data_IF_854932933268
#
_entry.id   IF_854932933268
#
_cell.length_a   1.000
_cell.length_b   1.000
_cell.length_c   1.000
_cell.angle_alpha   90.00
_cell.angle_beta   90.00
_cell.angle_gamma   90.00
#
_symmetry.space_group_name_H-M   'P 1'
#
loop_
_entity.id
_entity.type
_entity.pdbx_description
1 polymer ?
#
# COMPACT_ATOMS: atom_id res chain seq x y z
N UNK A 1 97.42 4.41 25.06
CA UNK A 1 96.26 2.90 24.73
C UNK A 1 95.52 4.53 24.28
N UNK A 2 94.87 4.39 23.27
CA UNK A 2 94.28 5.11 21.80
C UNK A 2 93.09 5.73 22.29
N UNK A 3 92.61 7.20 21.89
CA UNK A 3 91.71 7.73 22.41
C UNK A 3 91.33 7.73 20.84
N UNK A 4 90.01 7.04 20.73
CA UNK A 4 89.26 7.18 19.32
C UNK A 4 88.04 8.27 19.22
N UNK A 5 88.63 9.15 17.73
CA UNK A 5 88.02 10.32 17.38
C UNK A 5 86.85 10.06 16.76
N UNK A 6 85.62 10.67 16.42
CA UNK A 6 83.98 10.90 16.47
C UNK A 6 84.42 10.52 14.77
N UNK A 7 84.07 9.91 13.90
CA UNK A 7 83.30 9.81 12.33
C UNK A 7 82.28 9.92 11.89
N UNK A 8 81.46 11.18 11.87
CA UNK A 8 80.19 11.11 11.13
C UNK A 8 79.87 10.11 9.93
N UNK A 9 78.99 9.69 10.02
CA UNK A 9 78.21 9.13 8.95
C UNK A 9 76.62 9.40 8.71
N UNK A 10 76.23 10.20 7.95
CA UNK A 10 74.59 10.55 7.24
C UNK A 10 74.28 9.55 6.91
N UNK A 11 73.16 9.30 7.72
CA UNK A 11 72.18 7.97 6.84
C UNK A 11 71.18 8.51 6.45
N UNK A 12 71.03 8.77 5.49
CA UNK A 12 69.55 9.36 4.86
C UNK A 12 68.11 8.43 5.01
N UNK A 13 67.36 8.39 5.85
CA UNK A 13 66.10 8.16 5.79
C UNK A 13 65.11 8.32 4.96
N UNK A 14 64.87 7.23 4.04
CA UNK A 14 63.61 7.16 3.34
C UNK A 14 62.79 6.75 3.83
N UNK A 15 61.66 8.15 3.97
CA UNK A 15 59.96 8.09 4.42
C UNK A 15 59.44 6.90 3.43
N UNK A 16 59.03 6.17 4.00
CA UNK A 16 58.01 5.08 2.64
C UNK A 16 56.76 5.48 3.58
N UNK A 17 56.05 6.03 2.45
CA UNK A 17 54.42 6.94 2.68
C UNK A 17 53.36 5.12 2.10
N UNK A 18 53.12 5.05 3.60
CA UNK A 18 51.93 4.27 3.66
C UNK A 18 50.65 4.97 2.64
N UNK A 19 50.87 4.10 1.88
CA UNK A 19 49.33 4.24 1.22
C UNK A 19 48.06 3.77 1.66
N UNK A 20 47.01 4.29 2.35
CA UNK A 20 46.00 3.94 3.19
C UNK A 20 45.19 3.51 1.82
N UNK A 21 44.77 2.12 2.31
CA UNK A 21 44.41 1.86 1.09
C UNK A 21 42.84 1.99 1.13
N UNK A 22 42.38 1.75 -0.80
CA UNK A 22 41.35 2.00 -1.44
C UNK A 22 39.95 1.94 -0.57
N UNK A 23 39.15 2.67 -0.34
CA UNK A 23 38.17 2.48 0.46
C UNK A 23 36.88 2.18 -0.51
N UNK A 24 36.73 0.84 -0.83
CA UNK A 24 35.86 0.30 -2.36
C UNK A 24 34.52 0.81 -1.75
N UNK A 25 34.38 1.65 -2.56
CA UNK A 25 32.59 2.35 -3.04
C UNK A 25 31.92 1.15 -2.44
N UNK A 26 31.65 0.48 -1.46
CA UNK A 26 29.86 -0.08 -1.18
C UNK A 26 28.97 0.46 -2.59
N UNK A 27 28.23 -0.07 -2.99
CA UNK A 27 27.48 0.25 -3.70
C UNK A 27 26.61 0.60 -3.03
N UNK A 28 26.05 2.26 -2.90
CA UNK A 28 25.12 2.88 -1.99
C UNK A 28 23.86 1.83 -3.11
N UNK A 29 22.74 1.18 -2.68
CA UNK A 29 21.61 0.70 -3.09
C UNK A 29 21.13 1.71 -3.95
N UNK A 30 21.31 2.23 -5.36
CA UNK A 30 20.02 3.25 -4.94
C UNK A 30 19.03 2.83 -4.63
N UNK A 31 18.21 3.75 -3.89
CA UNK A 31 16.89 2.99 -3.66
C UNK A 31 15.89 3.62 -4.40
N UNK A 32 15.94 2.61 -5.42
CA UNK A 32 15.13 2.45 -6.92
C UNK A 32 13.68 3.14 -6.24
N UNK A 33 13.74 4.36 -7.35
CA UNK A 33 12.71 5.32 -6.40
C UNK A 33 11.72 4.58 -7.49
N UNK A 34 10.99 3.43 -6.93
CA UNK A 34 10.05 2.98 -7.38
C UNK A 34 8.45 3.70 -7.99
N UNK A 35 8.59 4.96 -7.73
CA UNK A 35 7.44 6.03 -8.50
C UNK A 35 8.48 6.19 -10.09
N UNK A 36 9.59 5.97 -9.96
CA UNK A 36 9.99 6.40 -11.61
C UNK A 36 10.03 4.96 -12.55
N UNK A 37 9.95 4.11 -12.00
CA UNK A 37 9.28 2.92 -12.58
C UNK A 37 7.42 2.88 -12.68
N UNK A 38 6.59 3.58 -11.83
CA UNK A 38 5.29 3.93 -12.15
C UNK A 38 4.76 3.61 -13.29
N UNK A 39 5.09 4.74 -14.35
CA UNK A 39 4.47 5.30 -15.37
C UNK A 39 5.51 5.08 -16.46
N UNK A 40 4.89 3.98 -17.34
CA UNK A 40 5.29 3.81 -18.98
C UNK A 40 4.56 4.62 -19.60
N UNK A 41 3.65 4.73 -19.51
CA UNK A 41 2.50 6.34 -20.56
C UNK A 41 1.52 6.15 -19.73
N UNK A 42 0.44 7.36 -20.69
CA UNK A 42 -0.38 7.86 -20.17
C UNK A 42 -1.89 7.17 -20.54
N UNK A 43 -2.17 5.90 -19.72
CA UNK A 43 -3.51 5.90 -19.73
C UNK A 43 -4.60 6.39 -19.68
N UNK A 44 -5.81 6.04 -19.90
CA UNK A 44 -7.19 6.71 -19.75
C UNK A 44 -7.72 6.75 -18.14
N UNK A 45 -7.49 5.38 -18.04
CA UNK A 45 -7.72 4.91 -16.36
C UNK A 45 -6.31 4.07 -16.02
N UNK A 46 -5.47 4.65 -14.60
CA UNK A 46 -4.69 3.82 -14.01
C UNK A 46 -4.87 3.32 -12.76
N UNK A 47 -4.53 2.01 -12.59
CA UNK A 47 -5.20 1.09 -11.41
C UNK A 47 -3.92 1.35 -10.67
N UNK A 48 -4.49 1.49 -9.54
CA UNK A 48 -3.49 1.11 -8.18
C UNK A 48 -3.43 0.78 -7.36
N UNK A 49 -2.88 -0.40 -6.99
CA UNK A 49 -2.80 -1.72 -6.21
C UNK A 49 -2.32 -1.80 -5.26
N UNK A 50 -3.34 -2.26 -3.92
CA UNK A 50 -2.69 -2.45 -2.46
C UNK A 50 -2.85 -3.47 -2.11
N UNK A 51 -1.63 -4.74 -2.38
CA UNK A 51 -1.71 -5.98 -1.62
C UNK A 51 -1.80 -6.16 -0.05
N UNK A 52 -2.14 -7.80 -0.28
CA UNK A 52 -2.74 -7.95 1.47
C UNK A 52 -0.97 -8.17 2.23
N UNK A 53 -1.21 -8.34 3.33
CA UNK A 53 0.14 -8.91 4.34
C UNK A 53 0.76 -9.66 3.87
N UNK A 54 2.10 -9.72 4.06
CA UNK A 54 3.20 -10.75 3.00
C UNK A 54 2.96 -10.92 1.57
N UNK A 55 2.04 -10.25 1.30
CA UNK A 55 2.57 -9.65 -0.86
C UNK A 55 2.98 -9.11 -1.50
N UNK A 56 3.66 -7.87 -0.03
CA UNK A 56 4.58 -6.92 -0.52
C UNK A 56 5.70 -6.60 0.19
N UNK A 57 6.19 -5.43 -0.23
CA UNK A 57 8.10 -5.55 0.61
C UNK A 57 7.52 -3.78 0.10
N UNK A 58 8.46 -2.89 0.40
CA UNK A 58 9.46 -2.04 0.06
C UNK A 58 9.87 -1.46 -0.93
N UNK A 59 10.46 -2.78 -1.67
CA UNK A 59 11.14 -3.58 -2.71
C UNK A 59 10.61 -4.15 -3.80
N UNK A 60 8.85 -4.52 -3.65
CA UNK A 60 8.81 -5.12 -4.58
C UNK A 60 8.38 -4.37 -5.67
N UNK A 61 8.07 -5.64 -6.67
CA UNK A 61 8.03 -4.72 -8.47
C UNK A 61 6.93 -4.17 -8.60
N UNK A 62 6.48 -3.04 -9.39
CA UNK A 62 5.46 -2.21 -9.18
C UNK A 62 4.85 -3.03 -10.68
N UNK A 63 5.33 -3.44 -11.59
CA UNK A 63 4.89 -3.69 -12.92
C UNK A 63 4.74 -5.39 -12.66
N UNK A 64 4.52 -5.86 -11.54
CA UNK A 64 4.71 -7.74 -11.67
C UNK A 64 3.60 -7.96 -11.06
N UNK A 65 2.57 -8.61 -12.12
CA UNK A 65 1.13 -9.27 -11.51
C UNK A 65 1.75 -10.44 -10.46
N UNK A 66 1.45 -10.44 -9.02
CA UNK A 66 1.98 -11.51 -8.31
C UNK A 66 0.51 -10.99 -6.96
N UNK A 67 1.15 -11.86 -5.67
CA UNK A 67 -0.20 -11.79 -4.74
C UNK A 67 -1.50 -12.02 -5.44
N UNK A 68 -2.42 -11.75 -4.40
CA UNK A 68 -3.90 -12.29 -4.39
C UNK A 68 -4.54 -11.53 -5.40
N UNK A 69 -4.49 -10.20 -5.70
CA UNK A 69 -4.57 -8.85 -6.59
C UNK A 69 -4.07 -9.67 -8.27
N UNK A 70 -3.03 -10.20 -8.56
CA UNK A 70 -2.86 -10.41 -9.82
C UNK A 70 -4.11 -11.49 -10.57
N UNK A 71 -4.62 -12.04 -9.57
CA UNK A 71 -5.83 -12.47 -10.36
C UNK A 71 -7.41 -11.52 -10.23
N UNK A 72 -6.93 -10.63 -10.37
CA UNK A 72 -8.45 -8.94 -10.63
C UNK A 72 -7.47 -8.50 -11.56
N UNK A 73 -6.11 -8.32 -11.25
CA UNK A 73 -5.57 -7.08 -12.42
C UNK A 73 -5.00 -7.22 -13.58
N UNK A 74 -4.40 -8.80 -13.55
CA UNK A 74 -4.00 -9.58 -15.08
C UNK A 74 -4.97 -9.63 -16.13
N UNK A 75 -6.60 -10.43 -15.53
CA UNK A 75 -7.84 -10.34 -15.94
C UNK A 75 -7.94 -9.30 -16.93
N UNK A 76 -8.62 -8.32 -16.06
CA UNK A 76 -8.63 -6.79 -16.27
C UNK A 76 -7.67 -6.55 -17.31
N UNK A 77 -6.44 -5.67 -17.47
CA UNK A 77 -5.81 -5.83 -18.29
C UNK A 77 -6.17 -6.10 -19.67
N UNK A 78 -5.68 -7.90 -19.47
CA UNK A 78 -6.43 -8.72 -20.76
C UNK A 78 -7.56 -8.08 -21.91
N UNK A 79 -8.77 -8.09 -20.21
CA UNK A 79 -9.82 -7.69 -21.12
C UNK A 79 -9.66 -5.89 -21.63
N UNK A 80 -9.09 -5.36 -21.17
CA UNK A 80 -9.13 -3.65 -21.59
C UNK A 80 -8.37 -3.57 -22.80
N UNK A 81 -7.27 -4.96 -23.38
CA UNK A 81 -6.34 -4.96 -24.62
C UNK A 81 -7.74 -5.35 -26.02
N UNK A 82 -8.27 -6.37 -25.08
CA UNK A 82 -9.10 -6.59 -26.15
C UNK A 82 -10.46 -5.70 -26.20
N UNK A 83 -10.94 -5.17 -25.64
CA UNK A 83 -11.42 -3.40 -25.81
C UNK A 83 -11.14 -2.23 -26.57
N UNK A 84 -9.55 -2.53 -26.87
CA UNK A 84 -8.80 -1.56 -26.99
C UNK A 84 -8.73 -0.51 -25.81
N UNK A 85 -9.44 -0.53 -24.81
CA UNK A 85 -9.43 0.73 -23.65
C UNK A 85 -7.83 0.81 -23.34
N UNK A 86 -7.94 1.84 -22.73
CA UNK A 86 -6.34 2.41 -22.53
C UNK A 86 -6.30 2.50 -20.92
N UNK A 87 -5.31 1.59 -20.39
CA UNK A 87 -5.59 1.02 -19.03
C UNK A 87 -4.23 0.74 -18.70
N UNK A 88 -3.86 0.89 -17.58
CA UNK A 88 -2.48 0.50 -17.13
C UNK A 88 -2.47 0.61 -15.83
N UNK A 89 -1.43 -0.44 -14.66
CA UNK A 89 -1.93 -0.48 -13.63
C UNK A 89 -0.27 -0.94 -12.73
N UNK A 90 -0.62 -0.52 -11.80
CA UNK A 90 0.67 -0.87 -10.95
C UNK A 90 0.86 -1.08 -9.46
N UNK A 91 1.15 -2.17 -8.31
CA UNK A 91 1.10 -2.44 -7.59
C UNK A 91 2.34 -1.40 -6.27
N UNK A 92 1.71 -0.97 -5.17
CA UNK A 92 2.14 0.22 -4.74
C UNK A 92 2.93 -0.84 -3.69
N UNK A 93 4.36 -0.60 -3.86
CA UNK A 93 5.39 -0.95 -2.39
C UNK A 93 4.99 -0.22 -1.67
N UNK A 94 4.48 -1.70 -0.38
CA UNK A 94 5.06 -1.03 0.86
C UNK A 94 5.48 -2.04 1.64
N UNK A 95 5.23 -2.09 3.72
CA UNK A 95 6.40 -2.98 3.94
C UNK A 95 5.05 -4.30 4.17
N UNK A 96 3.83 -4.12 3.88
CA UNK A 96 2.97 -5.38 3.70
C UNK A 96 2.82 -6.68 5.30
N UNK A 97 3.30 -5.74 6.33
CA UNK A 97 3.73 -6.44 7.80
C UNK A 97 2.92 -6.23 8.65
N UNK A 98 2.58 -6.98 10.17
CA UNK A 98 2.15 -7.31 10.61
C UNK A 98 3.23 -8.05 11.86
N UNK A 99 4.06 -7.08 12.39
CA UNK A 99 4.37 -6.50 13.29
C UNK A 99 5.42 -7.93 13.83
N UNK A 100 6.42 -8.47 12.69
CA UNK A 100 6.80 -9.94 13.03
C UNK A 100 5.85 -11.31 13.56
N UNK A 101 4.68 -10.86 13.43
CA UNK A 101 4.01 -12.34 13.65
C UNK A 101 3.30 -13.13 12.49
N UNK A 102 3.77 -12.84 11.02
CA UNK A 102 3.68 -13.11 9.99
C UNK A 102 5.44 -13.08 8.93
N UNK A 103 5.43 -13.73 8.07
CA UNK A 103 6.39 -13.64 7.36
C UNK A 103 6.34 -11.85 7.17
N UNK A 104 7.83 -11.19 6.23
CA UNK A 104 6.95 -10.18 5.53
C UNK A 104 7.50 -8.60 6.71
N UNK A 105 8.24 -8.70 7.65
CA UNK A 105 9.21 -8.07 8.38
C UNK A 105 8.61 -7.88 10.09
N UNK A 106 9.17 -6.98 10.95
CA UNK A 106 9.03 -6.83 12.25
C UNK A 106 8.06 -5.46 12.40
N UNK A 107 7.77 -4.42 11.27
CA UNK A 107 7.33 -3.74 10.96
C UNK A 107 5.40 -3.63 11.53
N UNK A 108 4.78 -3.06 12.65
CA UNK A 108 3.65 -3.05 13.20
C UNK A 108 2.71 -3.06 12.38
N UNK A 109 1.45 -3.44 12.02
CA UNK A 109 0.55 -3.37 11.00
C UNK A 109 0.06 -2.05 11.34
N UNK A 110 -0.18 -0.96 12.10
CA UNK A 110 -0.33 0.21 11.89
C UNK A 110 0.56 0.91 11.34
N UNK A 111 1.85 0.58 11.31
CA UNK A 111 2.50 1.39 10.82
C UNK A 111 2.87 0.96 9.09
N UNK A 112 2.87 -0.17 8.83
CA UNK A 112 2.60 -0.85 7.77
C UNK A 112 1.45 -0.16 6.63
N UNK A 113 0.19 -0.02 7.53
CA UNK A 113 -1.32 0.88 6.74
C UNK A 113 -0.54 1.84 6.68
N UNK A 114 -0.18 2.59 7.56
CA UNK A 114 0.08 4.40 7.41
C UNK A 114 1.08 4.27 6.04
N UNK A 115 2.17 3.28 6.26
CA UNK A 115 3.07 3.60 4.80
C UNK A 115 2.77 3.28 3.24
N UNK A 116 1.33 2.47 3.60
CA UNK A 116 1.16 2.17 2.36
C UNK A 116 -0.37 3.25 2.00
N UNK A 117 -0.74 4.04 2.85
CA UNK A 117 -1.57 5.04 2.42
C UNK A 117 -0.45 6.16 1.93
N UNK A 118 0.68 6.47 2.13
CA UNK A 118 1.40 7.52 1.99
C UNK A 118 2.05 7.25 1.01
N UNK A 119 2.50 5.89 0.42
CA UNK A 119 2.71 5.23 -0.89
C UNK A 119 1.89 5.51 -1.91
N UNK A 120 0.52 5.01 -1.55
CA UNK A 120 -0.48 5.11 -2.31
C UNK A 120 -0.98 6.80 -2.70
N UNK A 121 -0.62 7.33 -2.02
CA UNK A 121 -0.56 9.15 -1.91
C UNK A 121 -0.31 9.64 -3.04
N UNK A 122 1.76 9.08 -3.25
CA UNK A 122 2.57 9.66 -3.39
C UNK A 122 2.89 9.04 -5.02
N UNK A 123 2.12 7.28 -4.94
CA UNK A 123 1.51 7.11 -6.55
C UNK A 123 0.67 8.13 -7.25
N UNK A 124 -0.82 8.22 -6.60
CA UNK A 124 -1.83 8.80 -6.81
C UNK A 124 -1.46 10.12 -7.38
N UNK A 125 -0.61 11.23 -7.01
CA UNK A 125 0.03 11.97 -7.42
C UNK A 125 1.11 12.20 -8.55
N UNK A 126 2.15 11.47 -8.36
CA UNK A 126 3.00 11.13 -9.59
C UNK A 126 1.76 10.54 -11.00
N UNK A 127 1.12 10.03 -10.83
CA UNK A 127 0.44 9.62 -11.96
C UNK A 127 0.05 11.18 -12.52
N UNK A 128 -1.22 11.73 -11.84
CA UNK A 128 -1.95 12.83 -12.20
C UNK A 128 -0.89 13.82 -12.64
N UNK A 129 0.15 14.27 -11.62
CA UNK A 129 1.18 15.13 -12.82
C UNK A 129 1.93 14.53 -13.79
N UNK A 130 2.06 13.19 -13.93
CA UNK A 130 2.91 12.76 -15.75
C UNK A 130 1.68 12.63 -16.41
N UNK A 131 0.26 12.39 -15.98
CA UNK A 131 -0.61 12.14 -17.26
C UNK A 131 -2.25 12.99 -16.36
N UNK A 132 -2.12 14.02 -16.24
CA UNK A 132 -3.04 14.69 -15.97
C UNK A 132 -4.63 14.57 -16.60
N UNK A 133 -4.67 13.52 -17.45
CA UNK A 133 -5.73 13.33 -18.39
C UNK A 133 -6.62 12.04 -17.74
N UNK A 134 -5.63 11.16 -16.89
CA UNK A 134 -5.67 10.30 -16.39
C UNK A 134 -6.75 9.89 -14.82
N UNK A 135 -7.81 9.36 -15.29
CA UNK A 135 -8.54 8.83 -14.12
C UNK A 135 -8.08 7.73 -13.13
N UNK A 136 -7.98 7.41 -12.33
CA UNK A 136 -7.80 6.76 -11.24
C UNK A 136 -8.47 5.55 -11.08
N UNK A 137 -7.75 4.24 -10.88
CA UNK A 137 -8.96 3.37 -10.02
C UNK A 137 -8.18 2.47 -8.67
N UNK A 138 -8.49 2.67 -7.91
CA UNK A 138 -7.71 1.86 -6.26
C UNK A 138 -8.42 0.63 -6.41
N UNK A 139 -7.45 -0.45 -6.24
CA UNK A 139 -7.95 -1.90 -5.54
C UNK A 139 -6.77 -2.02 -4.36
N UNK A 140 -8.17 -2.99 -3.44
CA UNK A 140 -7.14 -3.12 -2.20
C UNK A 140 -7.72 -4.36 -1.84
N UNK A 141 -6.46 -5.22 -0.79
CA UNK A 141 -6.88 -6.32 -0.02
C UNK A 141 -6.37 -6.77 0.68
N UNK A 142 -7.20 -7.02 2.20
CA UNK A 142 -7.04 -7.64 3.08
C UNK A 142 -6.08 -5.94 3.74
N UNK A 143 -5.29 -6.28 4.27
CA UNK A 143 -4.09 -5.19 4.46
C UNK A 143 -3.55 -3.60 3.58
N UNK A 144 -3.61 -4.19 2.69
CA UNK A 144 -3.83 -3.10 1.73
C UNK A 144 -5.42 -2.60 1.31
N UNK A 145 -6.40 -3.27 1.63
CA UNK A 145 -7.51 -2.94 1.54
C UNK A 145 -7.88 -2.02 2.52
N UNK A 146 -7.54 -1.93 3.81
CA UNK A 146 -7.51 -1.18 5.11
C UNK A 146 -6.56 0.56 4.62
N UNK A 147 -5.62 0.19 4.12
CA UNK A 147 -4.70 1.42 3.59
C UNK A 147 -5.57 1.76 2.07
N UNK A 148 -6.04 1.33 1.01
CA UNK A 148 -6.95 1.88 0.23
C UNK A 148 -8.14 2.57 0.77
N UNK A 149 -8.75 2.05 1.53
CA UNK A 149 -10.26 2.48 2.20
C UNK A 149 -9.70 3.46 3.29
N UNK A 150 -8.60 4.35 3.75
CA UNK A 150 -8.10 5.29 4.07
C UNK A 150 -8.24 6.58 3.24
N UNK A 151 -7.39 6.00 2.32
CA UNK A 151 -7.19 6.27 1.26
C UNK A 151 -7.98 8.03 0.51
N UNK A 152 -9.19 6.85 0.21
CA UNK A 152 -10.23 6.83 -0.96
C UNK A 152 -11.26 7.48 0.03
N UNK A 153 -11.27 7.41 1.76
CA UNK A 153 -11.72 7.84 2.61
C UNK A 153 -11.68 9.56 2.31
N UNK A 154 -10.01 9.47 2.55
CA UNK A 154 -9.65 10.71 2.61
C UNK A 154 -9.99 11.76 1.45
N UNK A 155 -9.58 11.11 0.56
CA UNK A 155 -10.09 11.72 -0.93
C UNK A 155 -11.55 12.64 -0.92
N UNK A 156 -12.21 10.97 -0.40
CA UNK A 156 -13.91 11.51 -1.09
C UNK A 156 -14.25 12.52 -0.01
N UNK A 157 -13.86 12.83 1.32
CA UNK A 157 -13.94 14.12 2.10
C UNK A 157 -13.47 15.00 1.55
N UNK A 158 -12.35 15.42 0.37
CA UNK A 158 -11.67 16.15 0.40
C UNK A 158 -10.11 16.41 0.63
N UNK A 159 -10.07 15.91 2.04
CA UNK A 159 -8.73 15.92 2.31
C UNK A 159 -7.64 15.05 1.96
N UNK A 160 -8.14 14.24 0.79
CA UNK A 160 -6.93 13.79 0.54
C UNK A 160 -5.84 14.43 -0.85
N UNK A 161 -4.91 13.78 -0.96
CA UNK A 161 -3.98 14.44 -2.38
C UNK A 161 -4.35 14.94 -3.15
N UNK A 162 -5.44 14.08 -3.92
CA UNK A 162 -5.96 14.54 -5.42
C UNK A 162 -7.50 14.46 -5.43
N UNK A 163 -7.97 15.30 -6.01
CA UNK A 163 -9.66 15.70 -6.20
C UNK A 163 -10.46 13.86 -5.95
N UNK A 164 -11.23 14.30 -5.53
CA UNK A 164 -12.07 13.13 -5.66
C UNK A 164 -12.99 12.73 -7.40
N UNK A 165 -13.05 13.80 -7.62
CA UNK A 165 -13.28 13.88 -9.35
C UNK A 165 -12.47 13.13 -10.22
N UNK A 166 -10.95 12.31 -9.87
CA UNK A 166 -10.34 11.66 -11.01
C UNK A 166 -10.43 9.92 -10.22
N UNK A 167 -10.51 9.59 -9.59
CA UNK A 167 -10.96 8.69 -8.98
C UNK A 167 -12.34 8.05 -9.70
N UNK A 168 -11.91 7.06 -11.08
CA UNK A 168 -13.63 6.30 -11.30
C UNK A 168 -13.74 5.37 -10.60
N UNK A 169 -12.85 4.73 -10.05
CA UNK A 169 -13.14 3.46 -8.91
C UNK A 169 -12.47 3.52 -7.82
N UNK A 170 -13.54 2.44 -7.02
CA UNK A 170 -12.86 1.53 -5.66
C UNK A 170 -13.04 0.13 -5.71
N UNK A 171 -12.25 -0.78 -5.33
CA UNK A 171 -12.45 -1.58 -5.03
C UNK A 171 -11.67 -2.47 -3.78
N UNK A 172 -12.27 -2.75 -3.05
CA UNK A 172 -11.88 -3.28 -1.57
C UNK A 172 -12.26 -4.87 -1.49
N UNK A 173 -10.86 -5.39 -0.84
CA UNK A 173 -11.87 -6.90 -1.03
C UNK A 173 -11.13 -7.44 0.39
N UNK A 174 -11.90 -7.86 1.27
CA UNK A 174 -11.31 -8.17 2.59
C UNK A 174 -11.14 -7.42 3.35
N UNK A 175 -11.78 -6.20 3.47
CA UNK A 175 -11.31 -4.70 3.89
C UNK A 175 -11.70 -4.47 5.46
N UNK A 176 -10.60 -4.56 6.48
CA UNK A 176 -10.66 -4.29 7.86
C UNK A 176 -11.32 -3.05 8.29
N UNK A 177 -11.30 -2.42 7.36
CA UNK A 177 -12.44 -0.99 7.14
C UNK A 177 -13.97 -1.13 7.30
N UNK A 178 -14.46 -2.25 6.82
CA UNK A 178 -15.88 -2.34 6.98
C UNK A 178 -16.88 -2.78 7.91
N UNK A 179 -17.53 -1.40 7.63
CA UNK A 179 -18.78 -1.47 8.79
C UNK A 179 -19.53 -1.86 8.94
N UNK A 180 -20.06 -2.97 10.56
CA UNK A 180 -20.35 -3.59 10.07
C UNK A 180 -22.30 -3.52 9.31
N UNK A 181 -23.02 -4.83 8.71
CA UNK A 181 -24.32 -4.51 7.86
C UNK A 181 -24.11 -3.90 6.59
N UNK A 182 -22.85 -3.15 6.39
CA UNK A 182 -22.27 -2.28 4.85
C UNK A 182 -22.66 -3.33 4.00
N UNK A 183 -23.43 -2.31 3.00
CA UNK A 183 -23.52 -3.22 2.00
C UNK A 183 -22.86 -2.90 0.82
N UNK A 184 -22.67 -3.80 -0.61
CA UNK A 184 -21.23 -3.63 -1.48
C UNK A 184 -21.41 -2.21 -1.68
N UNK A 185 -21.66 -0.74 -1.48
CA UNK A 185 -21.25 0.24 -2.06
C UNK A 185 -21.51 1.18 -0.74
N UNK A 186 -21.03 1.11 0.22
CA UNK A 186 -20.69 1.67 1.46
C UNK A 186 -21.28 3.43 1.29
N UNK A 187 -22.14 3.28 2.48
CA UNK A 187 -23.06 4.97 2.03
C UNK A 187 -24.32 4.65 1.24
N UNK A 188 -24.59 3.59 0.72
CA UNK A 188 -25.51 4.03 -0.79
C UNK A 188 -26.31 2.32 -0.28
N UNK A 189 -27.54 2.24 -0.74
CA UNK A 189 -28.06 1.18 -0.95
C UNK A 189 -28.08 0.60 -2.40
N UNK A 190 -26.96 1.01 -3.19
CA UNK A 190 -26.86 0.63 -4.74
C UNK A 190 -26.34 -0.77 -4.93
N UNK A 191 -26.74 -1.27 -5.85
CA UNK A 191 -26.11 -2.83 -6.23
C UNK A 191 -25.38 -2.56 -7.45
N UNK A 192 -24.91 -1.68 -8.29
CA UNK A 192 -24.08 -1.33 -9.32
C UNK A 192 -23.55 0.14 -8.88
N UNK A 193 -22.70 0.50 -9.73
CA UNK A 193 -21.19 1.29 -10.19
C UNK A 193 -22.05 2.55 -9.81
N UNK A 194 -21.92 3.81 -8.85
CA UNK A 194 -21.66 5.23 -9.91
C UNK A 194 -21.36 5.73 -10.60
N UNK A 195 -21.96 6.57 -11.60
CA UNK A 195 -21.09 7.26 -12.94
C UNK A 195 -19.80 7.66 -12.56
N UNK A 196 -19.14 7.59 -13.24
CA UNK A 196 -17.55 8.90 -13.33
C UNK A 196 -17.75 10.00 -13.61
N UNK A 197 -17.08 10.92 -12.85
CA UNK A 197 -17.77 12.76 -12.98
C UNK A 197 -17.09 12.91 -14.54
N UNK A 198 -18.13 13.93 -15.27
CA UNK A 198 -17.67 13.98 -16.68
C UNK A 198 -17.84 12.88 -17.98
N UNK A 199 -18.57 11.89 -17.28
CA UNK A 199 -18.99 10.83 -18.15
C UNK A 199 -20.95 10.78 -18.24
N UNK A 200 -21.10 10.36 -19.30
CA UNK A 200 -22.82 9.74 -19.44
C UNK A 200 -23.39 8.99 -18.71
N UNK A 201 -22.30 8.16 -18.70
CA UNK A 201 -22.51 6.77 -16.79
C UNK A 201 -23.96 5.85 -18.13
N UNK A 202 -23.53 5.99 -19.27
CA UNK A 202 -24.54 4.77 -19.98
C UNK A 202 -24.15 3.25 -19.77
N UNK A 203 -22.46 3.52 -20.06
CA UNK A 203 -21.93 2.10 -20.02
C UNK A 203 -22.07 1.44 -18.78
N UNK A 204 -21.67 1.65 -17.53
CA UNK A 204 -21.99 1.97 -15.91
C UNK A 204 -23.15 1.45 -15.77
N UNK A 205 -24.54 2.60 -15.90
CA UNK A 205 -25.77 1.96 -15.85
C UNK A 205 -25.88 0.80 -16.71
N UNK A 206 -25.50 0.25 -17.44
CA UNK A 206 -25.98 -0.55 -18.22
C UNK A 206 -25.23 -2.15 -17.74
N UNK A 207 -24.46 -1.75 -16.64
CA UNK A 207 -23.73 -3.20 -15.73
C UNK A 207 -25.03 -3.45 -15.14
N UNK A 208 -24.93 -4.98 -15.01
CA UNK A 208 -25.89 -6.03 -14.60
C UNK A 208 -25.42 -5.95 -13.01
N UNK A 209 -26.41 -5.56 -11.79
CA UNK A 209 -26.38 -5.84 -10.55
C UNK A 209 -25.42 -7.00 -10.29
N UNK A 210 -24.90 -7.06 -9.38
CA UNK A 210 -24.00 -8.05 -8.39
C UNK A 210 -24.66 -8.37 -7.73
N UNK A 211 -25.04 -9.81 -7.49
CA UNK A 211 -25.97 -10.61 -6.57
C UNK A 211 -24.62 -10.57 -5.65
N UNK A 212 -24.65 -9.66 -4.23
CA UNK A 212 -24.02 -9.86 -2.95
C UNK A 212 -24.83 -9.72 -2.21
N UNK A 213 -25.00 -10.87 -1.44
CA UNK A 213 -25.28 -10.92 -0.02
C UNK A 213 -23.93 -10.09 1.54
N UNK A 214 -24.46 -9.08 1.58
CA UNK A 214 -23.64 -8.42 2.72
C UNK A 214 -23.21 -9.33 4.20
N UNK A 215 -22.68 -9.54 4.56
CA UNK A 215 -22.21 -10.13 5.51
C UNK A 215 -22.57 -9.49 6.71
N UNK A 216 -23.44 -9.95 8.12
CA UNK A 216 -23.61 -8.83 9.23
C UNK A 216 -22.37 -8.46 10.02
N UNK A 217 -21.65 -8.97 9.93
CA UNK A 217 -20.70 -8.53 10.98
C UNK A 217 -19.59 -7.50 10.22
N UNK A 218 -18.49 -7.08 10.52
CA UNK A 218 -17.73 -6.23 10.49
C UNK A 218 -16.28 -6.30 11.00
N UNK A 219 -15.41 -4.88 10.09
CA UNK A 219 -13.65 -5.49 9.71
C UNK A 219 -13.17 -5.56 11.10
N UNK A 220 -11.85 -6.31 11.16
CA UNK A 220 -11.34 -6.65 12.68
C UNK A 220 -10.42 -4.73 13.00
N UNK A 221 -10.56 -3.84 12.01
CA UNK A 221 -9.65 -2.89 11.71
C UNK A 221 -9.99 -1.88 13.50
N UNK A 222 -9.18 -0.89 13.68
CA UNK A 222 -9.68 -0.26 14.64
C UNK A 222 -10.52 0.65 14.34
N UNK A 223 -11.20 0.32 15.47
CA UNK A 223 -12.98 1.12 15.29
C UNK A 223 -12.70 2.51 14.75
N UNK A 224 -11.94 3.43 14.91
CA UNK A 224 -12.02 4.95 14.63
C UNK A 224 -11.69 5.05 13.20
N UNK A 225 -11.49 3.57 12.26
CA UNK A 225 -11.26 3.51 10.88
C UNK A 225 -11.92 2.31 10.19
N UNK A 226 -13.03 2.44 10.85
CA UNK A 226 -14.52 1.73 10.18
C UNK A 226 -15.00 2.80 9.10
N UNK A 227 -15.35 2.44 7.73
CA UNK A 227 -15.60 3.42 6.54
C UNK A 227 -16.94 2.96 6.78
N UNK A 228 -18.17 4.28 7.13
CA UNK A 228 -19.64 3.59 6.51
C UNK A 228 -19.44 4.00 5.30
N UNK A 229 -19.48 5.22 4.77
CA UNK A 229 -19.51 5.82 3.42
C UNK A 229 -18.03 6.32 2.81
N UNK A 230 -17.62 6.59 1.76
CA UNK A 230 -16.38 7.62 1.09
C UNK A 230 -16.99 9.09 0.54
N UNK A 231 -17.65 9.40 1.20
CA UNK A 231 -17.89 10.75 0.95
C UNK A 231 -18.25 11.07 -0.46
N UNK A 232 -18.02 11.70 -1.38
CA UNK A 232 -18.35 12.02 -2.69
C UNK A 232 -17.61 11.02 -3.29
N UNK A 233 -16.66 9.78 -3.08
CA UNK A 233 -16.51 8.90 -3.66
C UNK A 233 -18.06 7.21 -3.73
N UNK A 234 -18.97 7.76 -2.27
CA UNK A 234 -20.04 6.45 -2.30
C UNK A 234 -20.48 6.46 -3.74
N UNK A 235 -20.60 4.83 -3.66
CA UNK A 235 -21.50 4.50 -4.71
C UNK A 235 -20.23 4.09 -6.37
N UNK A 236 -19.32 4.74 -6.14
CA UNK A 236 -17.76 4.70 -6.72
C UNK A 236 -16.69 3.78 -6.18
N UNK A 237 -17.13 3.19 -4.95
CA UNK A 237 -16.13 2.62 -4.04
C UNK A 237 -16.75 1.46 -3.23
N UNK A 238 -16.73 -0.12 -4.30
CA UNK A 238 -17.16 -1.06 -3.63
C UNK A 238 -16.00 -2.08 -2.58
N UNK A 239 -16.91 -2.67 -1.69
CA UNK A 239 -16.60 -3.30 -0.23
C UNK A 239 -17.08 -4.72 -0.43
N UNK A 240 -16.41 -5.34 -1.12
CA UNK A 240 -16.38 -6.57 -0.94
C UNK A 240 -16.18 -7.63 0.08
N UNK A 241 -16.76 -8.60 0.67
CA UNK A 241 -16.51 -9.50 2.04
C UNK A 241 -17.06 -10.77 2.11
N UNK A 242 -16.23 -11.94 1.69
CA UNK A 242 -17.20 -13.41 2.14
C UNK A 242 -17.55 -13.39 3.18
N UNK A 243 -18.70 -13.86 3.57
CA UNK A 243 -19.27 -14.37 4.70
C UNK A 243 -17.96 -14.99 5.70
N UNK A 244 -18.10 -15.00 6.94
CA UNK A 244 -16.44 -15.80 7.57
C UNK A 244 -15.12 -15.54 7.41
N UNK A 245 -15.17 -14.51 6.21
CA UNK A 245 -13.52 -13.89 6.55
C UNK A 245 -13.69 -12.74 7.78
N UNK A 246 -12.54 -13.03 8.44
CA UNK A 246 -12.51 -12.58 9.93
C UNK A 246 -11.73 -11.27 9.73
N UNK A 247 -11.33 -10.80 8.31
CA UNK A 247 -10.80 -9.45 8.35
C UNK A 247 -11.98 -8.56 7.88
N UNK A 248 -13.16 -8.72 7.62
CA UNK A 248 -14.42 -7.99 6.94
C UNK A 248 -15.51 -8.07 7.61
N UNK A 249 -15.59 -9.40 7.96
CA UNK A 249 -17.00 -10.16 8.67
C UNK A 249 -16.72 -11.03 10.17
N UNK A 250 -15.76 -10.19 10.83
CA UNK A 250 -15.73 -10.31 12.56
C UNK A 250 -17.39 -9.97 13.22
N UNK A 251 -17.55 -11.00 14.24
CA UNK A 251 -18.97 -10.70 15.01
C UNK A 251 -18.99 -9.29 15.88
N UNK A 252 -19.69 -8.55 15.53
CA UNK A 252 -19.88 -6.83 15.57
C UNK A 252 -19.70 -6.35 17.52
N UNK A 253 -19.76 -8.01 17.87
CA UNK A 253 -20.37 -8.26 19.53
C UNK A 253 -18.50 -8.83 20.22
N UNK A 254 -17.98 -8.87 19.12
CA UNK A 254 -16.56 -8.89 19.69
C UNK A 254 -15.66 -8.40 20.20
N UNK A 255 -15.76 -7.21 21.37
CA UNK A 255 -14.60 -6.73 21.26
C UNK A 255 -13.43 -7.07 22.21
N UNK A 256 -13.39 -7.88 22.90
CA UNK A 256 -11.64 -8.46 23.10
C UNK A 256 -11.19 -9.32 21.93
N UNK A 257 -11.39 -9.74 20.94
CA UNK A 257 -10.96 -9.92 19.60
C UNK A 257 -10.51 -8.72 19.47
N UNK A 258 -11.05 -8.00 18.70
CA UNK A 258 -10.94 -6.88 18.36
C UNK A 258 -9.70 -5.67 18.98
N UNK A 259 -9.98 -5.52 20.53
CA UNK A 259 -8.75 -5.01 21.51
C UNK A 259 -7.27 -6.15 21.46
N UNK A 260 -7.47 -7.74 21.00
CA UNK A 260 -6.24 -8.25 20.91
C UNK A 260 -5.88 -8.07 19.51
N UNK A 261 -6.26 -7.95 18.58
CA UNK A 261 -5.92 -7.91 17.00
C UNK A 261 -5.25 -6.30 17.54
N UNK A 262 -6.15 -5.32 17.79
CA UNK A 262 -5.41 -3.71 17.92
C UNK A 262 -4.14 -3.72 18.84
N UNK A 263 -3.78 -4.41 19.93
CA UNK A 263 -2.71 -4.92 20.29
C UNK A 263 -1.90 -5.39 19.82
N UNK A 264 -1.89 -6.44 19.25
CA UNK A 264 -1.42 -7.26 18.53
C UNK A 264 -0.57 -6.57 16.90
N UNK A 265 -1.44 -5.62 16.56
CA UNK A 265 -1.33 -5.27 15.20
C UNK A 265 -0.17 -3.72 15.55
N UNK A 266 -0.12 -3.33 17.15
CA UNK A 266 0.76 -1.88 17.59
C UNK A 266 2.37 -2.74 17.84
N UNK A 267 2.23 -4.19 17.97
CA UNK A 267 3.52 -4.83 18.77
C UNK A 267 4.54 -4.84 17.24
N UNK A 268 6.27 -5.01 17.25
CA UNK A 268 7.10 -5.15 16.65
C UNK A 268 7.96 -6.54 17.57
N UNK A 269 7.58 -7.56 16.99
CA UNK A 269 8.00 -8.79 17.53
C UNK A 269 9.37 -9.03 16.37
N UNK A 270 10.94 -9.51 16.94
CA UNK A 270 11.71 -9.38 16.36
C UNK A 270 12.67 -8.37 16.65
N UNK A 271 13.07 -7.54 17.57
CA UNK A 271 14.24 -7.17 17.57
C UNK A 271 14.84 -7.07 19.10
N UNK A 272 15.41 -7.07 19.93
CA UNK A 272 16.05 -6.61 21.00
C UNK A 272 14.86 -7.00 22.36
N UNK A 273 14.86 -7.96 22.99
CA UNK A 273 13.72 -8.41 23.59
C UNK A 273 13.06 -6.95 24.88
N UNK A 274 13.96 -6.24 25.02
CA UNK A 274 13.44 -4.52 25.53
C UNK A 274 12.83 -3.72 25.23
N UNK A 275 12.69 -4.03 23.56
CA UNK A 275 11.64 -3.22 22.78
C UNK A 275 9.92 -3.39 23.01
N UNK A 276 10.42 -4.30 22.96
CA UNK A 276 8.91 -5.29 23.11
C UNK A 276 7.92 -4.75 24.58
N UNK A 277 8.39 -4.35 25.19
CA UNK A 277 7.92 -4.03 26.76
C UNK A 277 8.09 -2.58 26.46
N UNK A 278 8.97 -1.61 25.97
CA UNK A 278 8.99 -0.43 25.26
C UNK A 278 7.86 0.29 24.74
N UNK A 279 6.81 -0.47 23.59
CA UNK A 279 5.88 -0.12 22.85
C UNK A 279 4.46 -0.67 23.42
N UNK A 280 4.21 -1.18 24.73
CA UNK A 280 3.23 -1.28 25.40
C UNK A 280 2.94 -0.39 26.78
N UNK A 281 3.23 0.98 26.27
CA UNK A 281 3.38 2.09 27.15
C UNK A 281 2.60 2.93 26.69
#
# INVERSE_FOLDING_TARGET
>A
MKGWGTRTVATVVTTAAVLAGVGGLVPVHAQTNWLDGLIDGCPDLYVLGMQGTTESSPDAPVKVDTGMLSNIMGPMLDQARELGASVDRAYVPYPGSFGGLTPGGSRSYIKSVTAGEENLSLAAEKVLEQCPSAKLAVVGYSQGAHAASNFLRSVGKGTGVVPAGVVAAGALFGAPTRSAGSGLFPGTSQSSPSPVPDTTGETVKALSSVAFTAPEGGGIGPVADLTKDYGSLSGRVSSWCQTGDLACDAPANAPIVRAVVNVAGQVEVGGDPFVAVATVG
#
